data_IF_762535547167
#
_entry.id   IF_762535547167
#
_cell.length_a   1.000
_cell.length_b   1.000
_cell.length_c   1.000
_cell.angle_alpha   90.00
_cell.angle_beta   90.00
_cell.angle_gamma   90.00
#
_symmetry.space_group_name_H-M   'P 1'
#
loop_
_entity.id
_entity.type
_entity.pdbx_description
1 polymer ?
#
# COMPACT_ATOMS: atom_id res chain seq x y z
N UNK A 1 7.72 3.82 -5.31
CA UNK A 1 6.53 4.32 -4.47
C UNK A 1 6.12 3.15 -4.31
N UNK A 2 4.99 2.96 -3.70
CA UNK A 2 3.33 2.29 -3.51
C UNK A 2 2.27 3.44 -3.30
N UNK A 3 1.58 3.51 -3.61
CA UNK A 3 1.01 4.94 -3.89
C UNK A 3 -0.44 4.04 -3.12
N UNK A 4 -1.06 3.03 -3.41
CA UNK A 4 -2.49 2.25 -3.19
C UNK A 4 -1.63 1.45 -3.54
N UNK A 5 -2.33 0.32 -3.02
CA UNK A 5 -2.95 -1.34 -2.98
C UNK A 5 -3.87 -1.72 -2.35
N UNK A 6 -5.44 -2.25 -3.62
CA UNK A 6 -6.21 -2.58 -3.62
C UNK A 6 -6.22 -4.22 -3.33
N UNK A 7 -7.08 -4.77 -2.72
CA UNK A 7 -7.22 -6.18 -2.80
C UNK A 7 -8.74 -6.63 -2.66
N UNK A 8 -9.13 -7.74 -3.23
CA UNK A 8 -10.31 -8.25 -2.95
C UNK A 8 -10.51 -9.65 -2.93
N UNK A 9 -11.37 -10.57 -2.94
CA UNK A 9 -11.30 -12.24 -2.99
C UNK A 9 -10.03 -12.38 -3.16
N UNK A 10 -9.59 -12.12 -1.91
CA UNK A 10 -8.02 -12.71 -1.29
C UNK A 10 -7.84 -13.01 -0.07
N UNK A 11 -7.79 -15.02 0.28
CA UNK A 11 -8.12 -14.99 1.72
C UNK A 11 -9.08 -14.70 2.56
N UNK A 12 -9.04 -13.66 3.44
CA UNK A 12 -9.74 -13.21 4.48
C UNK A 12 -10.77 -12.27 4.27
N UNK A 13 -9.95 -11.63 2.74
CA UNK A 13 -10.37 -10.36 2.10
C UNK A 13 -11.55 -10.68 1.34
N UNK A 14 -13.00 -10.48 1.67
CA UNK A 14 -13.99 -11.25 0.77
C UNK A 14 -14.50 -9.61 -0.48
N UNK A 15 -14.49 -8.50 0.29
CA UNK A 15 -14.82 -7.58 -0.17
C UNK A 15 -13.43 -6.71 -0.41
N UNK A 16 -13.61 -5.54 -0.90
CA UNK A 16 -12.59 -4.33 -1.66
C UNK A 16 -11.77 -4.31 -0.10
N UNK A 17 -10.46 -4.32 -0.14
CA UNK A 17 -9.69 -3.47 0.83
C UNK A 17 -8.86 -2.67 0.11
N UNK A 18 -8.79 -1.02 0.15
CA UNK A 18 -7.79 0.12 -0.25
C UNK A 18 -6.88 0.36 0.70
N UNK A 19 -5.36 -0.04 0.58
CA UNK A 19 -4.51 0.19 1.17
C UNK A 19 -3.77 1.41 0.79
N UNK A 20 -4.01 2.52 0.60
CA UNK A 20 -3.79 3.99 0.67
C UNK A 20 -2.84 4.56 1.37
N UNK A 21 -1.15 5.01 0.52
CA UNK A 21 0.00 5.89 1.28
C UNK A 21 0.27 7.20 0.44
N UNK A 22 -0.63 7.49 0.06
CA UNK A 22 -1.46 9.08 -0.12
C UNK A 22 -1.52 9.73 0.78
N UNK A 23 -0.14 11.05 1.22
CA UNK A 23 -0.58 11.50 1.96
C UNK A 23 -2.04 12.37 2.29
N UNK A 24 -2.98 12.73 3.38
CA UNK A 24 -3.86 13.19 3.86
C UNK A 24 -3.47 14.82 3.22
N UNK A 25 -4.28 15.66 2.16
CA UNK A 25 -3.68 17.13 2.01
C UNK A 25 -3.66 17.84 3.10
N UNK A 26 -4.07 18.00 4.06
CA UNK A 26 -4.24 18.71 5.63
C UNK A 26 -2.97 18.97 6.47
N UNK A 27 -2.30 17.60 6.31
CA UNK A 27 -1.27 17.01 7.27
C UNK A 27 0.18 17.70 7.25
N UNK A 28 0.33 18.71 8.11
CA UNK A 28 1.34 19.68 8.17
C UNK A 28 2.13 19.29 9.22
N UNK A 29 3.38 19.21 8.88
CA UNK A 29 5.06 19.08 10.23
C UNK A 29 4.83 17.51 9.66
N UNK A 30 5.20 16.93 9.04
CA UNK A 30 5.47 15.74 8.49
C UNK A 30 6.29 15.33 7.34
N UNK A 31 6.72 17.01 7.02
CA UNK A 31 7.46 16.63 5.56
C UNK A 31 8.56 15.49 5.34
N UNK A 32 8.81 15.67 6.92
CA UNK A 32 10.22 14.42 6.43
C UNK A 32 9.66 12.88 6.18
N UNK A 33 8.75 12.91 6.63
CA UNK A 33 8.30 11.47 6.17
C UNK A 33 7.05 11.30 5.17
N UNK A 34 7.41 12.23 4.48
CA UNK A 34 6.63 12.52 3.17
C UNK A 34 7.87 12.12 1.79
N UNK A 35 7.85 11.25 1.15
CA UNK A 35 8.28 11.03 0.00
C UNK A 35 7.66 11.38 -1.00
N UNK A 36 9.11 12.57 -2.21
CA UNK A 36 8.02 13.52 -2.89
C UNK A 36 9.47 12.54 -4.40
N UNK A 37 8.53 12.00 -5.38
CA UNK A 37 9.38 11.21 -6.63
C UNK A 37 8.55 12.35 -7.67
N UNK A 38 9.42 12.85 -8.57
CA UNK A 38 9.47 13.62 -9.71
C UNK A 38 9.28 12.82 -10.67
N UNK A 39 8.45 12.59 -11.56
CA UNK A 39 7.84 11.86 -12.84
C UNK A 39 7.63 12.85 -13.87
N UNK A 40 8.36 12.71 -14.72
CA UNK A 40 7.95 13.73 -16.07
C UNK A 40 7.53 15.31 -15.37
N UNK A 41 5.95 15.80 -15.53
CA UNK A 41 5.90 17.28 -15.42
C UNK A 41 4.87 16.78 -13.99
N UNK A 42 4.96 15.70 -13.31
CA UNK A 42 4.18 15.41 -11.82
C UNK A 42 5.35 15.13 -10.99
N UNK A 43 4.81 15.84 -9.68
CA UNK A 43 4.61 15.29 -8.25
C UNK A 43 4.75 14.78 -7.83
N UNK A 44 4.92 13.13 -7.50
CA UNK A 44 3.99 12.29 -6.65
C UNK A 44 4.51 12.24 -5.04
N UNK A 45 3.57 11.74 -4.09
CA UNK A 45 3.76 12.06 -3.09
C UNK A 45 3.32 10.70 -2.68
N UNK A 46 4.32 10.60 -1.36
CA UNK A 46 3.60 8.61 -0.37
C UNK A 46 4.48 8.92 0.91
N UNK A 47 3.57 8.33 1.86
CA UNK A 47 3.77 7.75 2.81
C UNK A 47 5.23 7.45 3.34
N UNK A 48 6.31 7.29 3.57
CA UNK A 48 7.49 6.71 3.85
C UNK A 48 7.27 5.58 4.88
N UNK A 49 6.24 5.20 5.64
CA UNK A 49 5.76 3.43 6.46
C UNK A 49 4.76 3.93 6.61
N UNK A 50 4.17 2.96 7.25
CA UNK A 50 3.02 2.13 7.76
C UNK A 50 3.03 1.25 8.34
N UNK A 51 1.76 1.55 9.51
CA UNK A 51 2.02 0.33 10.79
C UNK A 51 0.60 -0.23 10.34
N UNK A 52 -0.02 -1.55 10.63
CA UNK A 52 -0.25 -2.49 10.56
C UNK A 52 -1.30 -3.39 11.59
N UNK A 53 -1.74 -3.09 12.39
CA UNK A 53 -2.30 -3.67 13.60
C UNK A 53 -3.38 -4.52 13.66
N UNK A 54 -3.64 -5.05 14.76
CA UNK A 54 -5.38 -6.08 14.99
C UNK A 54 -4.93 -7.04 15.43
N UNK A 55 -5.90 -7.64 16.08
CA UNK A 55 -6.20 -8.77 16.36
C UNK A 55 -5.59 -9.93 15.95
N UNK A 56 -5.38 -11.13 16.61
CA UNK A 56 -5.00 -12.27 15.95
C UNK A 56 -6.11 -13.08 14.85
N UNK A 57 -5.60 -13.39 14.02
CA UNK A 57 -6.50 -13.63 12.64
C UNK A 57 -6.82 -12.84 11.99
N UNK A 58 -7.28 -11.42 12.25
CA UNK A 58 -7.57 -10.10 11.48
C UNK A 58 -7.46 -9.90 9.81
N UNK A 59 -6.75 -11.16 9.51
CA UNK A 59 -6.06 -10.58 8.37
C UNK A 59 -4.60 -9.90 7.90
N UNK A 60 -4.01 -9.44 9.05
CA UNK A 60 -2.70 -8.76 8.47
C UNK A 60 -1.70 -9.37 7.81
N UNK A 61 -1.30 -10.55 7.40
CA UNK A 61 -0.81 -11.78 7.71
C UNK A 61 -0.72 -11.46 6.03
N UNK A 62 -2.35 -11.80 5.36
CA UNK A 62 -2.80 -11.92 4.12
C UNK A 62 -2.73 -10.69 3.45
N UNK A 63 -2.91 -9.30 4.04
CA UNK A 63 -2.43 -8.07 3.29
C UNK A 63 -1.19 -7.80 2.69
N UNK A 64 -0.10 -8.79 3.65
CA UNK A 64 1.81 -8.61 3.46
C UNK A 64 1.82 -9.26 1.99
N UNK A 65 0.78 -10.96 2.16
CA UNK A 65 0.53 -12.03 1.22
C UNK A 65 0.11 -11.84 -0.44
N UNK A 66 -0.86 -11.10 -0.21
CA UNK A 66 -1.25 -10.23 -1.67
C UNK A 66 -0.35 -9.45 -1.96
N UNK A 67 0.14 -8.39 -1.58
CA UNK A 67 1.41 -7.60 -2.03
C UNK A 67 2.84 -8.65 -2.94
N UNK A 68 2.81 -9.68 -1.88
CA UNK A 68 4.04 -10.80 -2.48
C UNK A 68 3.33 -11.47 -3.25
N UNK A 69 2.26 -11.76 -3.89
CA UNK A 69 1.85 -12.69 -4.61
C UNK A 69 1.32 -11.28 -6.04
N UNK A 70 1.12 -10.02 -5.46
CA UNK A 70 1.24 -8.92 -6.59
C UNK A 70 2.74 -8.66 -7.07
N UNK A 71 3.56 -8.89 -6.23
CA UNK A 71 5.31 -8.20 -6.89
C UNK A 71 5.64 -9.61 -7.66
N UNK A 72 4.83 -10.69 -7.55
CA UNK A 72 5.80 -12.09 -8.05
C UNK A 72 4.66 -12.24 -9.76
N UNK A 73 3.49 -11.51 -9.40
CA UNK A 73 2.72 -11.38 -10.58
C UNK A 73 3.17 -10.35 -11.54
N UNK A 74 3.92 -9.33 -11.33
CA UNK A 74 4.25 -8.28 -12.36
C UNK A 74 5.50 -8.51 -12.32
N UNK A 75 6.74 -9.15 -11.52
CA UNK A 75 8.02 -9.70 -12.08
C UNK A 75 8.56 -11.09 -12.53
N UNK A 76 7.49 -11.47 -12.21
CA UNK A 76 7.46 -13.18 -13.22
C UNK A 76 6.18 -13.40 -14.46
N UNK A 77 5.41 -12.33 -14.04
CA UNK A 77 4.33 -13.24 -14.77
C UNK A 77 3.25 -14.50 -14.78
N UNK A 78 3.91 -14.85 -13.62
CA UNK A 78 2.64 -16.03 -12.98
C UNK A 78 2.82 -16.06 -11.19
N UNK A 79 1.86 -16.91 -10.41
CA UNK A 79 1.68 -16.92 -9.09
C UNK A 79 2.74 -18.03 -8.47
#
# INVERSE_FOLDING_TARGET
>A
MLLEFKIKNYKSFLDELVFTMVPAPKQKGLDYSILKEKIGLKVYKGLSSAVIYGPNASGKTNLIGAMEVFKAIVLRGNI
#
